data_IF_873089612994
#
_entry.id   IF_873089612994
#
_cell.length_a   1.000
_cell.length_b   1.000
_cell.length_c   1.000
_cell.angle_alpha   90.00
_cell.angle_beta   90.00
_cell.angle_gamma   90.00
#
_symmetry.space_group_name_H-M   'P 1'
#
loop_
_entity.id
_entity.type
_entity.pdbx_description
1 polymer ?
#
# COMPACT_ATOMS: atom_id res chain seq x y z
N UNK A 1 1.75 -62.58 44.98
CA UNK A 1 3.30 -61.86 44.45
C UNK A 1 3.76 -60.88 43.47
N UNK A 2 3.75 -59.78 43.02
CA UNK A 2 4.12 -59.39 41.54
C UNK A 2 5.41 -59.20 40.81
N UNK A 3 5.30 -58.82 39.92
CA UNK A 3 6.01 -58.02 38.91
C UNK A 3 7.81 -58.16 38.73
N UNK A 4 8.41 -58.47 37.66
CA UNK A 4 8.74 -57.25 37.09
C UNK A 4 9.34 -57.66 35.68
N UNK A 5 8.77 -57.82 34.52
CA UNK A 5 8.66 -56.22 33.82
C UNK A 5 10.15 -55.74 32.66
N UNK A 6 10.11 -56.88 31.84
CA UNK A 6 11.57 -56.46 30.73
C UNK A 6 10.96 -54.57 30.38
N UNK A 7 12.25 -53.48 30.10
CA UNK A 7 11.70 -52.40 29.89
C UNK A 7 12.06 -52.25 28.64
N UNK A 8 11.11 -52.04 27.48
CA UNK A 8 11.13 -51.69 26.23
C UNK A 8 11.35 -50.62 26.09
N UNK A 9 12.31 -49.46 25.97
CA UNK A 9 12.56 -48.42 25.22
C UNK A 9 11.65 -47.88 23.72
N UNK A 10 10.58 -47.64 23.44
CA UNK A 10 10.56 -47.14 21.78
C UNK A 10 10.67 -45.44 21.65
N UNK A 11 11.67 -45.45 21.11
CA UNK A 11 12.19 -43.82 20.98
C UNK A 11 11.08 -43.29 19.67
N UNK A 12 9.87 -42.49 19.57
CA UNK A 12 8.95 -42.17 18.70
C UNK A 12 9.85 -40.84 18.40
N UNK A 13 10.61 -40.96 17.42
CA UNK A 13 11.27 -39.74 16.72
C UNK A 13 9.91 -39.33 15.60
N UNK A 14 9.49 -38.20 16.05
CA UNK A 14 8.41 -37.41 15.42
C UNK A 14 8.99 -36.42 14.42
N UNK A 15 9.66 -36.44 13.36
CA UNK A 15 9.73 -35.48 12.55
C UNK A 15 8.26 -34.34 12.49
N UNK A 16 8.58 -33.24 13.24
CA UNK A 16 7.76 -32.40 12.94
C UNK A 16 8.13 -31.18 11.18
N UNK A 17 7.59 -31.82 10.36
CA UNK A 17 7.59 -30.78 9.55
C UNK A 17 7.70 -29.45 9.52
N UNK A 18 8.37 -28.56 9.82
CA UNK A 18 8.39 -27.14 9.69
C UNK A 18 7.64 -26.61 8.50
N UNK A 19 5.92 -26.77 8.80
CA UNK A 19 5.50 -26.09 7.14
C UNK A 19 6.00 -24.07 7.28
N UNK A 20 7.43 -24.26 6.57
CA UNK A 20 8.06 -23.02 6.64
C UNK A 20 6.64 -22.14 5.72
N UNK A 21 6.07 -20.85 6.46
CA UNK A 21 5.54 -20.21 5.75
C UNK A 21 5.49 -19.92 4.42
N UNK A 22 4.98 -20.48 3.33
CA UNK A 22 5.24 -20.01 2.11
C UNK A 22 5.16 -18.55 2.23
N UNK A 23 5.88 -18.08 1.65
CA UNK A 23 5.96 -16.20 1.40
C UNK A 23 4.66 -15.91 0.63
N UNK A 24 3.48 -15.41 1.20
CA UNK A 24 2.63 -15.45 0.13
C UNK A 24 3.00 -14.31 -0.82
N UNK A 25 2.98 -14.66 -1.72
CA UNK A 25 3.00 -13.96 -3.30
C UNK A 25 1.59 -12.40 -2.97
N UNK A 26 1.94 -11.82 -2.91
CA UNK A 26 0.59 -10.66 -2.70
C UNK A 26 0.83 -9.68 -3.55
N UNK A 27 -0.26 -9.52 -4.44
CA UNK A 27 -0.31 -8.72 -5.58
C UNK A 27 0.53 -7.82 -5.45
N UNK A 28 1.35 -7.01 -5.76
CA UNK A 28 1.64 -5.61 -5.67
C UNK A 28 1.02 -4.68 -6.60
N UNK A 29 0.01 -3.60 -5.83
CA UNK A 29 -0.19 -2.66 -6.39
C UNK A 29 0.93 -1.63 -6.76
N UNK A 30 0.82 -0.28 -7.86
CA UNK A 30 1.70 0.29 -7.99
C UNK A 30 1.71 1.12 -8.92
N UNK A 31 2.52 2.85 -8.51
CA UNK A 31 2.59 3.96 -9.45
C UNK A 31 3.54 4.04 -9.72
N UNK A 32 4.24 3.81 -11.20
CA UNK A 32 5.35 3.94 -11.41
C UNK A 32 5.92 5.41 -12.66
N UNK A 33 6.16 6.47 -12.25
CA UNK A 33 6.35 7.67 -12.96
C UNK A 33 7.64 7.36 -14.12
N UNK A 34 7.59 7.69 -15.12
CA UNK A 34 8.81 7.84 -15.92
C UNK A 34 10.17 8.70 -15.31
N UNK A 35 9.84 9.39 -14.50
CA UNK A 35 10.68 10.04 -13.58
C UNK A 35 9.90 11.08 -12.81
N UNK A 36 10.88 10.76 -11.47
CA UNK A 36 10.63 11.45 -10.41
C UNK A 36 10.85 13.54 -9.62
N UNK A 37 11.88 13.39 -10.49
CA UNK A 37 12.64 14.72 -10.26
C UNK A 37 12.41 15.61 -12.13
N UNK A 38 12.22 16.68 -11.93
CA UNK A 38 12.35 17.05 -13.25
C UNK A 38 12.52 18.74 -13.12
N UNK A 39 13.01 19.30 -14.32
CA UNK A 39 13.05 20.81 -14.31
C UNK A 39 12.71 21.04 -16.04
N UNK A 40 12.44 22.28 -16.13
CA UNK A 40 11.40 22.98 -17.41
C UNK A 40 10.67 23.65 -16.81
N UNK A 41 10.09 24.57 -18.30
CA UNK A 41 9.19 25.32 -17.92
C UNK A 41 7.52 24.88 -17.10
N UNK A 42 7.37 23.82 -18.27
CA UNK A 42 6.15 22.81 -17.31
C UNK A 42 6.08 21.40 -18.10
N UNK A 43 7.32 20.75 -17.32
CA UNK A 43 7.29 19.22 -18.04
C UNK A 43 6.32 18.34 -17.86
N UNK A 44 6.33 17.55 -18.54
CA UNK A 44 5.25 16.15 -18.45
C UNK A 44 5.92 14.68 -17.83
N UNK A 45 4.84 14.05 -17.05
CA UNK A 45 5.26 13.03 -16.31
C UNK A 45 4.61 12.22 -16.99
N UNK A 46 4.89 11.10 -17.56
CA UNK A 46 4.08 9.72 -17.40
C UNK A 46 3.94 8.71 -16.73
N UNK A 47 2.89 8.44 -16.22
CA UNK A 47 2.63 7.25 -14.78
C UNK A 47 2.05 5.94 -15.10
N UNK A 48 2.97 4.70 -15.17
CA UNK A 48 2.25 3.55 -15.09
C UNK A 48 1.78 3.09 -14.04
N UNK A 49 0.46 2.44 -14.03
CA UNK A 49 -0.41 1.48 -12.98
C UNK A 49 -0.51 0.30 -13.09
N UNK A 50 -0.40 -0.41 -12.61
CA UNK A 50 -0.62 -1.81 -12.05
C UNK A 50 -0.83 -2.45 -10.97
N UNK A 51 -1.55 -3.41 -10.83
CA UNK A 51 -1.06 -4.80 -9.69
C UNK A 51 -0.15 -6.11 -10.66
N UNK A 52 0.91 -6.03 -9.72
CA UNK A 52 1.37 -7.13 -10.21
C UNK A 52 1.84 -8.75 -9.54
N UNK A 53 2.26 -9.81 -9.84
CA UNK A 53 3.38 -10.88 -9.07
C UNK A 53 4.51 -10.20 -8.98
N UNK A 54 4.94 -9.54 -10.06
CA UNK A 54 6.56 -9.46 -10.50
C UNK A 54 6.51 -7.79 -10.35
N UNK A 55 7.40 -6.98 -8.68
CA UNK A 55 7.54 -5.72 -8.84
C UNK A 55 7.68 -4.71 -9.94
N UNK A 56 7.05 -3.85 -10.17
CA UNK A 56 6.79 -3.00 -11.74
C UNK A 56 6.79 -3.61 -12.59
N UNK A 57 6.53 -5.06 -13.10
CA UNK A 57 6.64 -5.92 -14.37
C UNK A 57 4.83 -5.54 -14.10
N UNK A 58 4.05 -5.12 -15.29
CA UNK A 58 2.68 -5.71 -15.22
C UNK A 58 2.17 -7.07 -16.01
N UNK A 59 2.35 -7.82 -15.03
CA UNK A 59 1.76 -9.49 -15.25
C UNK A 59 0.48 -10.03 -14.61
N UNK A 60 -0.25 -9.06 -14.29
CA UNK A 60 -1.21 -9.20 -13.46
C UNK A 60 -2.74 -9.04 -14.05
N UNK A 61 -2.84 -7.34 -13.17
CA UNK A 61 -4.42 -6.89 -13.87
C UNK A 61 -3.80 -5.53 -13.88
N UNK A 62 -4.43 -4.85 -14.77
CA UNK A 62 -4.25 -3.23 -14.47
C UNK A 62 -4.53 -2.63 -13.16
N UNK A 63 -4.16 -1.11 -13.10
CA UNK A 63 -5.16 -0.29 -12.15
C UNK A 63 -6.18 0.16 -12.61
N UNK A 64 -7.13 0.52 -11.82
CA UNK A 64 -8.36 1.17 -12.67
C UNK A 64 -8.20 3.01 -12.31
N UNK A 65 -8.19 3.41 -13.05
CA UNK A 65 -7.75 5.01 -13.43
C UNK A 65 -9.28 5.67 -12.43
N UNK A 66 -10.16 5.05 -12.69
CA UNK A 66 -11.17 5.76 -11.58
C UNK A 66 -11.21 6.34 -10.37
N UNK A 67 -10.22 5.87 -9.97
CA UNK A 67 -9.75 5.72 -8.66
C UNK A 67 -8.78 6.98 -8.44
N UNK A 68 -8.05 7.45 -9.98
CA UNK A 68 -6.32 8.44 -9.44
C UNK A 68 -6.69 10.02 -9.70
N UNK A 69 -5.94 10.07 -8.88
CA UNK A 69 -6.36 12.09 -8.69
C UNK A 69 -4.71 12.62 -8.54
N UNK A 70 -4.30 13.50 -8.93
CA UNK A 70 -2.94 14.24 -8.80
C UNK A 70 -3.20 15.11 -8.22
N UNK A 71 -2.89 15.99 -7.08
CA UNK A 71 -2.70 17.55 -6.52
C UNK A 71 -1.52 18.13 -6.42
N UNK A 72 -1.77 19.14 -7.25
CA UNK A 72 -0.47 20.23 -7.17
C UNK A 72 0.43 20.68 -6.27
N UNK A 73 1.01 21.60 -6.46
CA UNK A 73 2.07 22.12 -5.01
C UNK A 73 1.22 23.23 -4.67
N UNK A 74 -0.29 23.45 -4.93
CA UNK A 74 -0.54 24.67 -4.27
C UNK A 74 -1.98 23.74 -3.75
N UNK A 75 -1.93 22.40 -3.41
CA UNK A 75 -3.06 21.85 -3.11
C UNK A 75 -4.21 22.09 -4.07
N UNK A 76 -4.16 22.05 -5.46
CA UNK A 76 -5.16 22.51 -6.56
C UNK A 76 -5.44 21.06 -6.96
N UNK A 77 -6.61 20.25 -7.27
CA UNK A 77 -6.53 19.19 -9.09
C UNK A 77 -5.88 19.05 -9.56
N UNK A 78 -4.86 18.29 -10.04
CA UNK A 78 -4.36 18.39 -11.28
C UNK A 78 -4.85 17.61 -12.28
N UNK A 79 -5.51 17.46 -13.58
CA UNK A 79 -6.21 16.66 -14.52
C UNK A 79 -4.83 15.57 -14.78
N UNK A 80 -5.31 14.04 -14.75
CA UNK A 80 -4.38 12.83 -15.66
C UNK A 80 -5.00 13.71 -16.72
N UNK A 81 -3.98 13.44 -18.02
CA UNK A 81 -4.17 13.57 -19.26
C UNK A 81 -4.06 12.44 -20.30
N UNK A 82 -4.67 11.69 -21.64
CA UNK A 82 -3.90 10.18 -22.31
C UNK A 82 -4.00 9.32 -21.53
N UNK A 83 -5.36 9.23 -20.73
CA UNK A 83 -5.58 7.97 -19.81
C UNK A 83 -5.79 6.66 -20.83
N UNK A 84 -5.22 5.69 -21.04
CA UNK A 84 -5.53 4.27 -21.31
C UNK A 84 -5.10 3.41 -20.06
N UNK A 85 -6.21 2.08 -20.49
CA UNK A 85 -6.17 0.95 -19.83
C UNK A 85 -5.92 0.03 -20.84
N UNK A 86 -4.60 -0.85 -21.01
CA UNK A 86 -4.72 -2.26 -21.44
C UNK A 86 -5.15 -3.45 -20.47
N UNK A 87 -4.48 -4.66 -21.26
CA UNK A 87 -4.59 -6.08 -20.31
C UNK A 87 -3.93 -5.93 -18.99
N UNK A 88 -3.20 -5.42 -18.63
CA UNK A 88 -2.16 -5.61 -17.90
C UNK A 88 -1.63 -4.35 -17.24
N UNK A 89 -2.01 -3.39 -18.06
CA UNK A 89 -0.99 -1.95 -17.45
C UNK A 89 -2.30 -0.93 -17.60
N UNK A 90 -2.15 0.30 -16.84
CA UNK A 90 -2.72 1.29 -17.17
C UNK A 90 -1.83 2.52 -17.10
N UNK A 91 -1.82 3.57 -18.38
CA UNK A 91 -1.10 4.62 -18.30
C UNK A 91 -1.58 5.67 -18.47
N UNK A 92 -0.93 6.93 -18.16
CA UNK A 92 -1.61 8.57 -18.23
C UNK A 92 -0.65 9.72 -18.08
N UNK A 93 -0.62 10.35 -18.11
CA UNK A 93 0.39 12.33 -18.50
C UNK A 93 -0.22 12.38 -17.50
N UNK A 94 0.94 13.41 -16.60
CA UNK A 94 0.35 14.68 -15.59
C UNK A 94 1.08 15.36 -16.77
N UNK A 95 1.10 16.83 -16.30
CA UNK A 95 1.47 18.23 -16.68
C UNK A 95 1.76 19.16 -15.17
N UNK A 96 3.38 18.79 -15.51
CA UNK A 96 3.47 20.00 -13.89
C UNK A 96 3.59 21.07 -14.86
N UNK A 97 2.81 22.08 -14.42
CA UNK A 97 2.17 23.12 -14.67
C UNK A 97 3.12 24.15 -13.71
N UNK A 98 3.29 24.25 -12.53
CA UNK A 98 3.68 25.29 -11.78
C UNK A 98 5.07 23.85 -10.88
N UNK A 99 6.14 25.03 -10.86
CA UNK A 99 7.26 24.19 -9.45
C UNK A 99 6.46 24.22 -8.31
N UNK A 100 7.68 23.00 -7.50
CA UNK A 100 7.03 22.15 -6.53
C UNK A 100 6.77 20.81 -6.80
N UNK A 101 6.11 20.32 -5.83
CA UNK A 101 5.47 18.46 -5.62
C UNK A 101 4.32 18.33 -5.60
N UNK A 102 4.22 17.58 -6.88
CA UNK A 102 2.58 16.48 -7.02
C UNK A 102 3.01 15.41 -6.16
N UNK A 103 1.55 15.49 -5.69
CA UNK A 103 0.89 13.74 -5.17
C UNK A 103 0.24 13.30 -6.27
N UNK A 104 0.47 11.66 -6.63
CA UNK A 104 -0.53 11.21 -7.41
C UNK A 104 -0.96 9.97 -6.42
N UNK A 105 -2.28 9.78 -6.59
CA UNK A 105 -2.93 8.73 -5.75
C UNK A 105 -3.83 8.14 -6.61
N UNK A 106 -3.84 6.78 -5.91
CA UNK A 106 -4.85 5.80 -6.33
C UNK A 106 -5.16 5.58 -5.20
N UNK A 107 -6.81 5.71 -4.91
CA UNK A 107 -7.43 5.99 -3.78
C UNK A 107 -8.79 4.78 -4.18
N UNK A 108 -9.13 3.91 -3.29
CA UNK A 108 -10.12 2.79 -3.59
C UNK A 108 -10.64 3.21 -1.61
N UNK A 109 -12.55 2.85 -1.59
CA UNK A 109 -12.89 2.73 -0.21
C UNK A 109 -14.54 1.58 -0.64
N UNK A 110 -14.48 0.77 0.02
CA UNK A 110 -15.79 -0.15 -0.10
C UNK A 110 -16.08 -0.54 1.38
N UNK A 111 -17.39 -1.23 0.95
CA UNK A 111 -17.71 -2.27 2.49
C UNK A 111 -18.42 -3.53 1.83
N UNK A 112 -17.91 -4.51 2.63
CA UNK A 112 -18.78 -5.84 2.54
C UNK A 112 -19.36 -6.07 3.83
N UNK A 113 -20.72 -6.70 3.55
CA UNK A 113 -21.23 -7.22 4.65
C UNK A 113 -21.58 -8.81 4.31
N UNK A 114 -21.77 -9.84 5.79
CA UNK A 114 -22.27 -11.01 5.33
C UNK A 114 -23.52 -10.62 6.34
N UNK A 115 -24.11 -11.65 6.37
CA UNK A 115 -25.68 -11.45 6.52
C UNK A 115 -26.16 -12.51 6.63
N UNK A 116 -27.44 -13.06 7.69
CA UNK A 116 -28.54 -13.95 7.36
C UNK A 116 -29.97 -13.04 7.01
N UNK A 117 -30.27 -14.15 5.87
CA UNK A 117 -32.18 -13.89 5.34
C UNK A 117 -32.97 -14.80 4.83
N UNK A 118 -33.81 -15.37 5.49
CA UNK A 118 -34.39 -16.41 5.39
C UNK A 118 -33.77 -17.37 5.97
N UNK A 119 -32.79 -17.48 6.64
CA UNK A 119 -31.91 -18.80 7.05
C UNK A 119 -30.96 -18.96 6.21
N UNK A 120 -30.69 -18.19 5.43
CA UNK A 120 -29.40 -18.62 4.16
C UNK A 120 -28.22 -17.39 4.24
N UNK A 121 -27.10 -17.44 4.56
CA UNK A 121 -25.84 -16.43 4.42
C UNK A 121 -26.06 -15.60 3.02
N UNK A 122 -25.96 -14.49 2.89
CA UNK A 122 -25.60 -13.77 1.77
C UNK A 122 -24.85 -12.57 2.22
N UNK A 123 -24.21 -12.14 1.03
CA UNK A 123 -23.22 -11.75 1.11
C UNK A 123 -23.27 -9.93 -0.24
N UNK A 124 -22.93 -8.81 0.57
CA UNK A 124 -22.91 -7.80 -0.31
C UNK A 124 -21.45 -7.17 -0.30
N UNK A 125 -21.34 -6.52 -1.31
CA UNK A 125 -19.99 -5.36 -1.64
C UNK A 125 -20.65 -4.70 -2.34
N UNK A 126 -20.06 -3.19 -1.84
CA UNK A 126 -20.37 -2.08 -2.84
C UNK A 126 -19.59 -0.83 -1.94
N UNK A 127 -19.99 0.28 -2.54
CA UNK A 127 -19.52 1.62 -1.83
C UNK A 127 -20.41 2.30 -0.20
N UNK A 128 -18.86 2.79 0.59
CA UNK A 128 -19.55 2.86 1.83
C UNK A 128 -20.81 3.34 2.38
N UNK A 129 -21.27 4.15 1.54
CA UNK A 129 -22.30 4.57 1.81
C UNK A 129 -23.71 3.69 1.01
N UNK A 130 -23.57 3.49 0.48
CA UNK A 130 -24.79 2.74 0.15
C UNK A 130 -24.80 1.24 0.73
N UNK A 131 -24.52 1.24 2.18
CA UNK A 131 -24.64 -0.31 3.07
C UNK A 131 -25.31 0.02 3.69
N UNK A 132 -25.98 1.66 4.27
CA UNK A 132 -27.11 1.39 4.69
C UNK A 132 -28.68 1.17 4.70
N UNK A 133 -28.51 0.95 2.96
CA UNK A 133 -29.28 0.97 2.52
C UNK A 133 -29.75 -0.27 1.49
N UNK A 134 -28.64 -1.37 1.46
CA UNK A 134 -28.44 -1.92 0.86
C UNK A 134 -28.97 -3.11 1.83
N UNK A 135 -28.86 -3.49 2.74
CA UNK A 135 -28.98 -4.40 3.65
C UNK A 135 -30.98 -4.94 3.53
N UNK A 136 -31.12 -5.53 3.51
CA UNK A 136 -32.76 -5.71 3.88
C UNK A 136 -33.04 -5.83 5.54
N UNK A 137 -34.40 -5.09 5.92
CA UNK A 137 -34.91 -4.84 6.79
C UNK A 137 -34.67 -6.32 7.90
N UNK A 138 -34.92 -7.16 7.39
CA UNK A 138 -35.18 -8.75 8.10
C UNK A 138 -33.68 -9.17 8.23
N UNK A 139 -32.95 -8.29 7.63
CA UNK A 139 -31.19 -9.25 8.08
C UNK A 139 -31.18 -8.96 9.24
N UNK A 140 -30.25 -10.49 9.53
CA UNK A 140 -29.56 -10.74 11.05
C UNK A 140 -28.11 -11.53 10.66
N UNK A 141 -27.75 -11.21 12.00
CA UNK A 141 -25.87 -12.07 11.85
C UNK A 141 -25.28 -11.37 11.30
N UNK A 142 -25.66 -9.68 11.14
CA UNK A 142 -24.83 -8.84 9.77
C UNK A 142 -23.74 -8.14 10.52
N UNK A 143 -22.61 -8.91 9.47
CA UNK A 143 -20.68 -8.75 10.05
C UNK A 143 -20.25 -7.95 8.79
N UNK A 144 -20.08 -6.43 9.02
CA UNK A 144 -19.85 -5.78 8.75
C UNK A 144 -18.13 -5.48 8.19
N UNK A 145 -17.36 -5.37 6.86
CA UNK A 145 -15.85 -4.87 6.87
C UNK A 145 -15.76 -3.83 6.13
N UNK A 146 -15.18 -2.91 6.47
CA UNK A 146 -14.99 -1.82 5.66
C UNK A 146 -13.42 -2.08 5.10
N UNK A 147 -12.83 -1.52 3.66
CA UNK A 147 -11.65 -1.32 3.35
C UNK A 147 -11.12 -0.15 2.33
N UNK A 148 -10.17 -0.02 3.48
CA UNK A 148 -9.35 1.21 2.27
C UNK A 148 -8.30 0.78 2.09
N UNK A 149 -7.89 1.47 0.59
CA UNK A 149 -6.50 1.60 0.29
C UNK A 149 -6.37 2.26 -1.00
N UNK A 150 -4.90 2.91 -0.12
CA UNK A 150 -4.12 4.13 -1.25
C UNK A 150 -2.68 3.90 -1.58
N UNK A 151 -2.46 3.61 -2.83
CA UNK A 151 -1.21 3.86 -3.93
C UNK A 151 -0.86 5.34 -4.27
N UNK A 152 0.17 5.61 -3.66
CA UNK A 152 0.93 6.86 -3.95
C UNK A 152 2.22 6.97 -4.74
N UNK A 153 2.83 7.80 -5.52
CA UNK A 153 3.70 8.50 -5.74
C UNK A 153 4.02 9.81 -5.89
N UNK A 154 5.01 10.53 -5.91
CA UNK A 154 5.34 11.79 -5.50
C UNK A 154 6.71 12.09 -7.21
N UNK A 155 5.90 13.21 -7.40
CA UNK A 155 6.69 13.60 -8.52
C UNK A 155 6.99 15.06 -8.33
N UNK A 156 8.17 15.60 -8.35
CA UNK A 156 8.64 16.85 -8.34
C UNK A 156 9.67 17.67 -9.51
N UNK A 157 8.80 18.97 -9.49
CA UNK A 157 9.09 19.70 -10.86
C UNK A 157 9.72 21.17 -10.30
N UNK A 158 10.97 21.51 -10.33
CA UNK A 158 12.40 22.33 -9.76
C UNK A 158 12.00 22.23 -8.10
N UNK A 159 12.07 23.54 -7.37
CA UNK A 159 12.23 23.53 -6.26
C UNK A 159 10.91 22.61 -5.58
N UNK A 160 11.09 21.75 -4.35
CA UNK A 160 10.30 20.89 -3.92
C UNK A 160 9.43 21.78 -2.71
N UNK A 161 8.25 21.48 -2.25
CA UNK A 161 7.33 21.76 -1.14
C UNK A 161 6.43 20.61 -0.92
N UNK A 162 5.95 21.31 0.06
CA UNK A 162 4.77 20.04 1.04
C UNK A 162 3.44 19.91 0.88
N UNK A 163 3.20 21.23 -0.02
CA UNK A 163 1.44 20.98 0.00
C UNK A 163 0.15 20.09 0.06
N UNK A 164 1.24 19.67 -1.17
CA UNK A 164 0.19 18.16 -2.04
C UNK A 164 -0.06 17.44 -0.75
N UNK A 165 1.42 16.91 -0.06
CA UNK A 165 1.98 16.13 0.85
C UNK A 165 1.30 16.02 1.93
N UNK A 166 0.21 16.67 2.14
CA UNK A 166 -0.25 17.00 3.48
C UNK A 166 -1.60 15.42 3.41
N UNK A 167 -1.61 14.67 4.33
CA UNK A 167 -2.42 14.05 5.08
C UNK A 167 -3.96 14.26 4.93
N UNK A 168 -5.04 13.80 4.50
CA UNK A 168 -6.54 13.68 3.97
C UNK A 168 -7.14 13.15 5.55
N UNK A 169 -6.66 12.58 6.45
CA UNK A 169 -7.00 12.35 7.86
C UNK A 169 -8.31 11.01 7.97
N UNK A 170 -7.68 10.54 6.73
CA UNK A 170 -8.87 8.93 6.18
C UNK A 170 -7.95 7.84 5.96
N UNK A 171 -8.11 6.64 6.68
CA UNK A 171 -7.45 5.57 6.43
C UNK A 171 -5.96 5.45 6.78
N UNK A 172 -5.39 4.98 6.39
CA UNK A 172 -3.56 4.69 6.27
C UNK A 172 -3.00 5.40 5.75
N UNK A 173 -1.70 6.35 6.34
CA UNK A 173 -1.41 7.23 5.64
C UNK A 173 -0.53 7.36 5.84
N UNK A 174 0.79 7.90 4.79
CA UNK A 174 2.08 8.46 5.28
C UNK A 174 2.30 9.69 5.01
N UNK A 175 2.26 10.28 6.10
CA UNK A 175 3.47 11.91 6.39
C UNK A 175 4.84 12.20 6.23
N UNK A 176 5.32 12.21 5.14
CA UNK A 176 6.96 12.65 4.48
C UNK A 176 7.56 13.51 6.21
N UNK A 177 8.21 12.80 6.60
CA UNK A 177 9.30 13.90 7.71
C UNK A 177 10.58 13.89 6.78
N UNK A 178 11.10 13.10 5.82
CA UNK A 178 11.88 13.37 5.17
C UNK A 178 10.94 13.42 3.16
N UNK A 179 11.59 14.43 2.60
CA UNK A 179 10.63 14.41 1.62
C UNK A 179 10.80 13.67 0.27
N UNK A 180 9.97 12.69 0.02
CA UNK A 180 9.53 11.77 -1.02
C UNK A 180 10.68 11.13 -1.92
N UNK A 181 11.11 12.91 -2.80
CA UNK A 181 11.31 13.09 -4.01
C UNK A 181 13.46 13.78 -3.35
N UNK A 182 13.41 13.43 -2.25
CA UNK A 182 14.84 13.47 -1.74
C UNK A 182 15.65 12.55 -0.93
N UNK A 183 15.77 11.55 -1.63
CA UNK A 183 15.92 10.08 -0.98
C UNK A 183 17.52 9.72 -1.65
N UNK A 184 18.57 9.78 -0.48
CA UNK A 184 19.65 9.00 -1.12
C UNK A 184 20.41 7.80 -0.37
N UNK A 185 20.63 6.80 -1.10
CA UNK A 185 21.33 5.61 -0.92
C UNK A 185 22.27 5.80 0.33
N UNK A 186 23.04 7.30 0.63
CA UNK A 186 24.07 7.14 1.95
C UNK A 186 23.10 7.69 2.82
N UNK A 187 21.77 8.17 2.86
CA UNK A 187 21.00 8.79 3.72
C UNK A 187 19.75 8.37 4.15
N UNK A 188 19.66 8.68 5.35
CA UNK A 188 18.40 8.31 6.04
C UNK A 188 17.21 9.05 5.78
N UNK A 189 16.08 8.31 5.57
CA UNK A 189 14.81 8.78 5.52
C UNK A 189 13.86 8.99 6.46
N UNK A 190 13.30 9.56 7.20
CA UNK A 190 12.25 9.21 8.12
C UNK A 190 10.52 9.47 7.49
N UNK A 191 9.80 8.73 7.92
CA UNK A 191 8.25 9.05 7.52
C UNK A 191 7.26 8.94 8.33
N UNK A 192 6.27 9.37 8.90
CA UNK A 192 5.64 8.73 10.16
C UNK A 192 3.93 8.32 9.05
N UNK A 193 3.79 7.21 9.85
CA UNK A 193 2.55 6.52 9.19
C UNK A 193 1.25 7.09 10.58
N UNK A 194 -0.24 6.94 9.89
CA UNK A 194 -1.16 7.62 10.58
C UNK A 194 -2.14 6.96 10.31
N UNK A 195 -3.00 6.71 11.04
CA UNK A 195 -4.60 5.87 11.00
C UNK A 195 -5.52 7.10 11.59
N UNK A 196 -6.36 7.60 10.02
CA UNK A 196 -7.44 7.91 10.50
C UNK A 196 -7.22 9.97 11.45
N UNK A 197 -5.55 10.09 10.30
CA UNK A 197 -4.93 11.39 11.18
C UNK A 197 -4.37 11.22 12.62
N UNK A 198 -4.05 9.77 13.03
CA UNK A 198 -3.60 9.55 14.33
C UNK A 198 -2.64 8.88 14.17
N UNK A 199 -1.12 9.24 14.72
CA UNK A 199 -0.16 8.27 14.99
C UNK A 199 -0.48 6.67 14.75
N UNK A 200 0.15 5.94 13.72
CA UNK A 200 -0.17 4.55 13.78
C UNK A 200 1.05 3.70 14.01
N UNK A 201 0.82 3.01 15.08
CA UNK A 201 2.10 2.77 16.32
C UNK A 201 2.02 1.24 16.00
N UNK A 202 3.38 0.54 16.08
CA UNK A 202 3.79 -0.88 15.73
C UNK A 202 3.05 -1.30 14.71
N UNK A 203 2.70 -0.74 13.17
CA UNK A 203 2.72 -1.09 12.48
C UNK A 203 4.05 -1.65 11.80
N UNK A 204 4.06 -3.10 11.02
CA UNK A 204 5.14 -3.40 9.91
C UNK A 204 5.00 -2.69 8.78
N UNK A 205 6.19 -2.20 8.32
CA UNK A 205 6.60 -1.81 6.81
C UNK A 205 7.36 -2.53 5.87
N UNK A 206 7.10 -3.25 4.54
CA UNK A 206 7.87 -3.87 3.86
C UNK A 206 8.37 -2.68 2.45
N UNK A 207 9.69 -2.73 2.86
CA UNK A 207 10.47 -2.01 1.69
C UNK A 207 10.75 -2.87 0.69
N UNK A 208 10.67 -2.99 -0.37
CA UNK A 208 11.01 -3.56 -1.30
C UNK A 208 11.95 -2.64 -2.33
N UNK A 209 12.81 -3.33 -3.44
CA UNK A 209 13.57 -2.83 -4.54
C UNK A 209 13.26 -3.38 -5.82
N UNK A 210 12.50 -2.43 -6.12
CA UNK A 210 11.99 -2.90 -7.86
C UNK A 210 13.07 -3.50 -8.59
N UNK A 211 13.02 -3.68 -10.25
CA UNK A 211 13.83 -3.94 -10.68
C UNK A 211 14.62 -5.09 -11.08
N UNK A 212 14.25 -6.59 -10.02
CA UNK A 212 14.61 -7.50 -9.85
C UNK A 212 13.82 -8.63 -9.99
N UNK A 213 13.52 -8.69 -11.79
CA UNK A 213 12.99 -9.38 -12.74
C UNK A 213 14.19 -10.36 -13.24
N UNK A 214 15.77 -9.64 -13.16
CA UNK A 214 17.13 -10.27 -13.91
C UNK A 214 17.81 -10.37 -13.12
N UNK A 215 17.49 -10.56 -11.36
CA UNK A 215 18.17 -10.69 -10.46
C UNK A 215 17.48 -11.92 -9.59
N UNK A 216 18.20 -12.63 -8.95
CA UNK A 216 18.06 -13.66 -8.44
C UNK A 216 16.40 -13.45 -7.15
N UNK A 217 17.25 -12.70 -6.29
CA UNK A 217 16.59 -11.49 -5.17
C UNK A 217 17.18 -10.23 -5.23
N UNK A 218 16.43 -8.86 -4.90
CA UNK A 218 16.86 -7.18 -4.38
C UNK A 218 16.59 -7.16 -3.04
N UNK A 219 17.28 -5.96 -2.66
CA UNK A 219 17.13 -5.76 -1.21
C UNK A 219 15.46 -5.42 -0.80
N UNK A 220 14.99 -6.40 0.46
CA UNK A 220 13.78 -5.97 0.89
C UNK A 220 14.37 -5.71 2.67
N UNK A 221 14.00 -4.46 3.15
CA UNK A 221 13.43 -4.07 4.25
C UNK A 221 12.63 -4.22 5.16
N UNK A 222 12.49 -4.58 6.23
CA UNK A 222 11.12 -4.42 7.00
C UNK A 222 11.45 -3.47 8.52
N UNK A 223 10.51 -2.86 8.82
CA UNK A 223 10.91 -1.77 9.56
C UNK A 223 9.37 -1.62 10.73
N UNK A 224 9.41 -0.98 12.15
CA UNK A 224 8.25 -1.20 12.61
C UNK A 224 8.50 0.40 12.99
N UNK A 225 6.92 1.25 13.24
CA UNK A 225 6.62 2.26 12.98
C UNK A 225 7.06 2.26 15.08
N UNK A 226 7.17 3.68 15.20
CA UNK A 226 7.91 3.90 17.18
C UNK A 226 6.08 3.99 17.18
N UNK A 227 6.23 4.77 18.66
CA UNK A 227 4.57 5.02 19.22
C UNK A 227 3.92 6.15 18.51
N UNK A 228 4.94 7.20 18.40
CA UNK A 228 4.84 8.38 17.45
C UNK A 228 4.47 8.00 16.05
N UNK A 229 4.15 6.80 15.32
CA UNK A 229 4.05 6.48 14.04
C UNK A 229 5.29 6.41 12.97
N UNK A 230 6.11 7.24 13.60
CA UNK A 230 7.53 7.26 12.81
C UNK A 230 8.53 6.44 12.85
N UNK A 231 8.77 5.84 11.58
CA UNK A 231 9.72 5.35 11.38
C UNK A 231 11.29 5.41 10.28
N UNK A 232 12.15 4.79 10.62
CA UNK A 232 13.60 4.76 9.33
C UNK A 232 13.71 4.00 8.50
N UNK A 233 14.11 4.53 7.37
CA UNK A 233 14.66 3.44 6.45
C UNK A 233 16.13 4.17 6.15
N UNK A 234 17.01 2.82 6.31
CA UNK A 234 18.10 3.17 5.35
C UNK A 234 18.28 2.59 4.16
N UNK A 235 18.97 3.27 2.73
CA UNK A 235 18.56 2.60 1.74
C UNK A 235 19.70 2.07 0.88
N UNK A 236 19.80 0.77 1.31
CA UNK A 236 20.77 0.24 0.57
C UNK A 236 21.70 0.34 -0.74
N UNK A 237 20.98 0.63 -1.16
CA UNK A 237 21.08 1.45 -2.78
C UNK A 237 20.03 1.94 -3.67
N UNK A 238 20.28 2.65 -4.67
CA UNK A 238 19.44 3.66 -5.76
C UNK A 238 18.71 2.94 -6.37
N UNK A 239 17.19 3.20 -6.76
CA UNK A 239 16.78 2.95 -7.45
C UNK A 239 15.05 3.37 -6.99
N UNK A 240 14.14 2.44 -7.84
CA UNK A 240 13.00 2.58 -7.57
C UNK A 240 12.13 1.45 -6.73
N UNK A 241 11.67 2.45 -5.66
CA UNK A 241 11.62 1.44 -4.19
C UNK A 241 10.06 1.22 -3.92
N UNK A 242 9.33 0.45 -3.90
CA UNK A 242 7.54 -0.15 -3.16
C UNK A 242 7.88 -0.48 -1.83
N UNK A 243 6.80 0.34 -1.04
CA UNK A 243 6.28 0.43 0.62
C UNK A 243 5.37 0.22 0.41
N UNK A 244 4.81 -1.20 1.39
CA UNK A 244 3.70 -1.26 1.51
C UNK A 244 3.52 -0.95 3.47
N UNK A 245 2.24 -0.95 3.80
CA UNK A 245 1.76 -1.31 5.37
C UNK A 245 0.37 -1.61 5.29
N UNK A 246 0.07 -1.98 5.93
CA UNK A 246 -1.41 -2.20 6.62
C UNK A 246 -1.36 -2.64 7.97
N UNK A 247 -2.97 -1.79 8.05
CA UNK A 247 -3.55 -2.03 9.74
C UNK A 247 -4.91 -2.42 9.39
N UNK A 248 -5.18 -3.50 10.42
CA UNK A 248 -6.74 -3.95 10.87
C UNK A 248 -6.75 -4.18 12.14
N UNK A 249 -8.41 -3.46 12.32
CA UNK A 249 -8.88 -3.84 13.64
C UNK A 249 -10.45 -3.51 13.66
N UNK A 250 -11.12 -3.39 14.56
CA UNK A 250 -12.75 -3.25 14.18
C UNK A 250 -13.21 -1.51 14.87
N UNK A 251 -14.19 -1.54 14.89
CA UNK A 251 -15.04 0.13 15.34
C UNK A 251 -15.54 -0.54 16.72
N UNK A 252 -15.82 1.13 16.98
CA UNK A 252 -16.70 0.60 18.07
C UNK A 252 -17.99 -0.23 18.10
N UNK A 253 -18.45 -0.30 16.89
CA UNK A 253 -19.55 -0.93 16.67
C UNK A 253 -19.30 -3.06 16.47
N UNK A 254 -18.25 -2.60 16.13
CA UNK A 254 -17.67 -4.30 16.16
C UNK A 254 -17.33 -4.82 14.55
N UNK A 255 -17.74 -3.72 13.57
CA UNK A 255 -17.24 -3.49 12.08
C UNK A 255 -15.87 -3.85 12.06
N UNK A 256 -15.35 -4.28 10.94
CA UNK A 256 -14.16 -5.01 10.71
C UNK A 256 -13.43 -3.72 9.93
N UNK A 257 -12.20 -3.15 10.49
CA UNK A 257 -11.33 -2.33 9.19
C UNK A 257 -10.31 -3.07 8.52
N UNK A 258 -9.99 -2.59 7.28
CA UNK A 258 -8.46 -2.85 6.93
C UNK A 258 -8.16 -1.74 5.94
N UNK A 259 -6.48 -1.56 6.17
CA UNK A 259 -6.74 0.04 5.58
C UNK A 259 -5.38 -0.25 5.18
N UNK A 260 -4.92 -0.22 4.07
CA UNK A 260 -4.12 -0.34 3.23
C UNK A 260 -2.95 1.09 2.78
N UNK A 261 -1.87 0.76 3.11
CA UNK A 261 -0.96 1.51 2.28
C UNK A 261 -0.03 1.58 1.18
N UNK A 262 0.14 1.92 -0.16
CA UNK A 262 1.01 1.70 -1.02
C UNK A 262 2.12 2.69 -1.17
N UNK A 263 3.34 3.35 -1.44
CA UNK A 263 4.26 3.96 -1.72
C UNK A 263 5.32 3.78 -3.07
N UNK A 264 5.46 4.43 -4.00
CA UNK A 264 6.54 4.18 -4.67
C UNK A 264 6.94 5.21 -4.73
N UNK A 265 8.41 5.12 -4.42
CA UNK A 265 9.91 6.16 -3.92
C UNK A 265 10.78 5.74 -4.83
N UNK A 266 11.48 7.09 -5.53
CA UNK A 266 12.93 6.88 -5.88
C UNK A 266 14.04 7.18 -4.78
N UNK A 267 14.71 6.76 -4.93
CA UNK A 267 15.98 6.97 -4.26
C UNK A 267 17.01 7.06 -5.18
N UNK A 268 17.67 8.01 -5.02
CA UNK A 268 19.58 8.44 -5.88
C UNK A 268 20.28 8.08 -5.65
N UNK A 269 21.43 7.87 -6.60
CA UNK A 269 22.65 8.05 -6.02
C UNK A 269 23.27 8.70 -5.31
N UNK A 270 24.16 8.41 -4.60
CA UNK A 270 25.02 9.27 -4.20
C UNK A 270 25.76 10.22 -5.22
#
# INVERSE_FOLDING_TARGET
>A
MPMSALRFAAVAALLGVALAPAAAQAHRSWLAPSATVLSGAQPWVTVDGAVSNTLFYADHVPMRLDGVKAVGPDGAPVAIQNGATGKYRSTFDVQLASPGTYKIANVSEGAMASYKQGGETKRWRGAVGQLATALPKDATDVQVTYSSRRVETFVTAGAPNTTALKPEGKGLELEPITHPNDLVASEKARFRLLTDGKPAAGVEVEIVLGGVRYREKGPELKVTTGADGVFEVSWPEAGLWWLEATVQGADASGARKSSGYVATLEVLPD
#
